data_IF_818096161758
#
_entry.id   IF_818096161758
#
_cell.length_a   1.000
_cell.length_b   1.000
_cell.length_c   1.000
_cell.angle_alpha   90.00
_cell.angle_beta   90.00
_cell.angle_gamma   90.00
#
_symmetry.space_group_name_H-M   'P 1'
#
loop_
_entity.id
_entity.type
_entity.pdbx_description
1 polymer ?
#
# COMPACT_ATOMS: atom_id res chain seq x y z
N UNK A 1 40.63 18.43 -65.62
CA UNK A 1 40.01 16.89 -64.49
C UNK A 1 39.91 17.42 -63.38
N UNK A 2 38.59 17.36 -62.80
CA UNK A 2 37.87 17.94 -61.77
C UNK A 2 37.52 16.76 -60.63
N UNK A 3 38.12 16.41 -59.87
CA UNK A 3 37.79 15.22 -58.96
C UNK A 3 36.89 15.82 -57.78
N UNK A 4 36.02 14.77 -58.09
CA UNK A 4 34.65 14.80 -56.97
C UNK A 4 34.81 13.90 -55.73
N UNK A 5 34.96 14.58 -54.75
CA UNK A 5 34.71 13.47 -53.44
C UNK A 5 33.43 13.57 -53.18
N UNK A 6 33.36 12.24 -53.24
CA UNK A 6 32.00 11.48 -52.78
C UNK A 6 32.21 11.48 -51.44
N UNK A 7 31.30 12.24 -50.58
CA UNK A 7 30.91 12.18 -48.91
C UNK A 7 30.02 10.93 -48.57
N UNK A 8 30.29 10.18 -48.19
CA UNK A 8 29.55 9.24 -47.56
C UNK A 8 28.58 9.24 -46.06
N UNK A 9 27.44 9.40 -46.38
CA UNK A 9 26.31 9.55 -45.29
C UNK A 9 26.35 8.66 -44.19
N UNK A 10 27.06 7.51 -43.58
CA UNK A 10 26.67 6.53 -43.18
C UNK A 10 27.12 6.31 -41.61
N UNK A 11 27.64 7.37 -41.02
CA UNK A 11 28.46 7.28 -39.73
C UNK A 11 27.52 7.83 -39.29
N UNK A 12 26.82 8.66 -39.31
CA UNK A 12 25.55 9.73 -38.52
C UNK A 12 24.54 8.96 -38.19
N UNK A 13 23.91 8.01 -39.15
CA UNK A 13 23.04 7.20 -38.55
C UNK A 13 23.27 6.59 -37.44
N UNK A 14 24.00 5.65 -37.65
CA UNK A 14 24.46 4.39 -36.74
C UNK A 14 24.43 4.96 -35.63
N UNK A 15 25.06 6.11 -35.05
CA UNK A 15 25.40 6.67 -33.95
C UNK A 15 23.34 7.21 -33.43
N UNK A 16 22.85 7.91 -33.93
CA UNK A 16 21.68 8.17 -33.87
C UNK A 16 21.18 6.70 -33.19
N UNK A 17 20.70 5.76 -34.21
CA UNK A 17 20.05 4.40 -33.63
C UNK A 17 20.72 3.74 -32.74
N UNK A 18 22.08 3.99 -31.83
CA UNK A 18 22.36 3.70 -31.40
C UNK A 18 22.39 4.38 -29.96
N UNK A 19 22.28 5.58 -29.83
CA UNK A 19 21.51 6.42 -28.65
C UNK A 19 20.12 6.25 -28.51
N UNK A 20 19.02 5.88 -29.99
CA UNK A 20 17.60 5.78 -29.39
C UNK A 20 17.24 4.30 -29.11
N UNK A 21 18.23 3.30 -29.18
CA UNK A 21 18.58 2.38 -28.10
C UNK A 21 18.67 2.12 -27.26
N UNK A 22 19.47 3.05 -26.44
CA UNK A 22 19.73 3.09 -25.11
C UNK A 22 19.44 3.48 -24.29
N UNK A 23 17.91 4.31 -24.76
CA UNK A 23 17.15 5.01 -23.80
C UNK A 23 15.97 4.20 -24.22
N UNK A 24 15.41 3.00 -24.95
CA UNK A 24 14.08 2.14 -24.83
C UNK A 24 14.98 0.82 -23.86
N UNK A 25 15.68 1.05 -22.89
CA UNK A 25 16.35 0.00 -22.32
C UNK A 25 15.77 0.41 -20.27
N UNK A 26 15.20 1.32 -20.50
CA UNK A 26 14.39 2.01 -19.21
C UNK A 26 13.26 1.15 -18.93
N UNK A 27 13.38 0.28 -18.94
CA UNK A 27 12.01 -0.70 -18.54
C UNK A 27 11.59 0.63 -17.48
N UNK A 28 10.43 0.87 -17.34
CA UNK A 28 9.78 1.53 -16.03
C UNK A 28 9.80 0.24 -15.19
N UNK A 29 10.42 0.86 -14.18
CA UNK A 29 10.13 0.24 -12.70
C UNK A 29 8.69 -0.03 -12.71
N UNK A 30 8.31 -1.64 -12.92
CA UNK A 30 6.88 -1.85 -12.20
C UNK A 30 6.36 -1.56 -11.39
N UNK A 31 5.79 -0.37 -10.95
CA UNK A 31 5.08 -0.23 -9.52
C UNK A 31 4.12 -1.57 -9.28
N UNK A 32 3.78 -1.08 -8.06
CA UNK A 32 3.26 -1.64 -7.26
C UNK A 32 1.85 -2.45 -7.77
N UNK A 33 1.96 -3.33 -9.06
CA UNK A 33 0.77 -3.60 -9.75
C UNK A 33 -0.28 -4.89 -8.79
N UNK A 34 -0.76 -5.44 -8.32
CA UNK A 34 -1.31 -6.78 -8.21
C UNK A 34 -2.25 -6.86 -9.45
N UNK A 35 -1.33 -8.57 -9.65
CA UNK A 35 -2.27 -9.21 -10.86
C UNK A 35 -4.03 -9.30 -10.14
N UNK A 36 -4.08 -10.39 -11.57
CA UNK A 36 -5.79 -10.81 -11.73
C UNK A 36 -6.25 -11.60 -10.61
N UNK A 37 -5.28 -12.48 -10.23
CA UNK A 37 -5.43 -13.74 -9.23
C UNK A 37 -5.30 -12.88 -7.70
N UNK A 38 -4.64 -11.89 -7.70
CA UNK A 38 -4.95 -11.56 -6.48
C UNK A 38 -6.10 -11.07 -6.01
N UNK A 39 -6.48 -9.89 -7.50
CA UNK A 39 -7.59 -8.55 -6.96
C UNK A 39 -8.73 -9.74 -7.05
N UNK A 40 -8.72 -11.22 -7.97
CA UNK A 40 -9.94 -12.10 -7.87
C UNK A 40 -10.16 -12.60 -6.12
N UNK A 41 -9.25 -12.83 -5.55
CA UNK A 41 -9.51 -13.21 -4.40
C UNK A 41 -9.45 -12.03 -3.16
N UNK A 42 -9.63 -11.13 -3.67
CA UNK A 42 -9.93 -9.60 -2.91
C UNK A 42 -11.76 -9.17 -2.89
N UNK A 43 -12.35 -9.44 -1.68
CA UNK A 43 -13.66 -9.01 -1.62
C UNK A 43 -13.87 -7.50 -2.27
N UNK A 44 -15.31 -7.61 -2.94
CA UNK A 44 -15.66 -6.24 -3.41
C UNK A 44 -15.85 -5.32 -2.64
N UNK A 45 -16.58 -5.66 -1.00
CA UNK A 45 -16.66 -4.41 -0.61
C UNK A 45 -15.42 -4.37 0.76
N UNK A 46 -14.02 -4.14 0.20
CA UNK A 46 -13.23 -3.53 0.28
C UNK A 46 -13.29 -2.03 1.06
N UNK A 47 -12.88 -1.41 1.74
CA UNK A 47 -13.03 -0.33 2.48
C UNK A 47 -11.65 -0.04 2.49
N UNK A 48 -10.05 -0.40 2.43
CA UNK A 48 -8.83 -0.09 2.39
C UNK A 48 -8.52 -1.00 1.28
N UNK A 49 -7.47 -0.68 0.33
CA UNK A 49 -6.22 -1.25 0.18
C UNK A 49 -5.16 -1.04 0.30
N UNK A 50 -4.69 -1.68 0.72
CA UNK A 50 -3.04 -1.19 0.91
C UNK A 50 -1.92 -2.25 0.11
N UNK A 51 -1.16 -1.53 -0.84
CA UNK A 51 -0.25 -2.52 -1.34
C UNK A 51 1.01 -1.86 -1.32
N UNK A 52 2.45 -2.71 -1.50
CA UNK A 52 3.43 -2.50 -1.15
C UNK A 52 4.71 -3.04 -2.22
N UNK A 53 5.41 -2.33 -2.51
CA UNK A 53 6.18 -2.87 -3.81
C UNK A 53 7.46 -3.18 -2.34
N UNK A 54 7.47 -4.85 -2.23
CA UNK A 54 8.61 -4.89 -1.05
C UNK A 54 9.68 -4.86 -1.64
N UNK A 55 9.84 -5.25 -2.54
CA UNK A 55 11.40 -5.19 -3.47
C UNK A 55 11.98 -3.72 -3.00
N UNK A 56 11.39 -2.76 -3.72
CA UNK A 56 11.68 -1.59 -3.78
C UNK A 56 11.75 -1.31 -2.20
N UNK A 57 11.11 -1.40 -1.20
CA UNK A 57 10.67 -1.06 0.37
C UNK A 57 11.90 -1.67 0.69
N UNK A 58 12.31 -2.58 0.55
CA UNK A 58 13.82 -3.36 1.43
C UNK A 58 15.20 -2.88 0.81
N UNK A 59 15.00 -2.32 -0.02
CA UNK A 59 16.35 -1.42 -0.20
C UNK A 59 16.40 0.26 0.22
N UNK A 60 15.32 0.79 0.97
CA UNK A 60 15.58 1.53 1.52
C UNK A 60 15.22 1.53 3.37
N UNK A 61 16.40 1.45 3.99
CA UNK A 61 16.48 1.98 5.11
C UNK A 61 15.25 2.35 5.99
N UNK A 62 14.74 3.93 5.56
CA UNK A 62 13.65 4.57 6.17
C UNK A 62 12.38 3.64 5.85
N UNK A 63 12.14 2.87 4.63
CA UNK A 63 10.95 1.93 4.81
C UNK A 63 10.76 0.71 5.36
N UNK A 64 12.68 0.25 5.73
CA UNK A 64 12.67 -0.74 6.64
C UNK A 64 11.86 -0.45 8.27
N UNK A 65 12.67 0.91 8.50
CA UNK A 65 12.43 1.07 9.92
C UNK A 65 10.84 1.63 9.81
N UNK A 66 10.06 2.03 9.34
CA UNK A 66 8.86 2.25 9.27
C UNK A 66 8.20 0.78 9.37
N UNK A 67 8.41 0.26 8.66
CA UNK A 67 8.24 -1.65 8.72
C UNK A 67 8.54 -1.60 10.11
N UNK A 68 9.38 -1.82 10.44
CA UNK A 68 9.70 -2.61 11.27
C UNK A 68 8.78 -1.84 12.98
N UNK A 69 8.25 -0.60 12.84
CA UNK A 69 6.94 -0.04 13.99
C UNK A 69 6.00 -0.45 13.26
N UNK A 70 5.52 -0.41 12.03
CA UNK A 70 4.19 -0.75 12.05
C UNK A 70 3.37 -1.87 11.92
N UNK A 71 4.32 -2.74 11.75
CA UNK A 71 4.27 -4.33 11.11
C UNK A 71 3.24 -4.88 12.77
N UNK A 72 2.18 -5.48 12.71
CA UNK A 72 1.44 -5.92 13.66
C UNK A 72 2.13 -6.97 14.44
N UNK A 73 2.29 -7.44 15.59
CA UNK A 73 2.76 -8.74 16.07
C UNK A 73 2.66 -10.12 15.47
N UNK A 74 1.23 -9.98 14.98
CA UNK A 74 0.96 -11.80 14.40
C UNK A 74 1.43 -11.20 12.88
N UNK A 75 1.88 -10.51 12.32
CA UNK A 75 2.62 -10.56 10.97
C UNK A 75 4.04 -10.93 11.29
N UNK A 76 4.58 -10.35 12.32
CA UNK A 76 6.08 -10.44 12.54
C UNK A 76 6.26 -11.96 12.80
N UNK A 77 5.00 -12.95 13.21
CA UNK A 77 5.01 -14.16 13.61
C UNK A 77 4.72 -15.01 12.42
N UNK A 78 3.79 -14.53 11.63
CA UNK A 78 3.48 -15.26 10.54
C UNK A 78 5.31 -14.86 9.58
N UNK A 79 5.98 -14.45 9.50
CA UNK A 79 6.79 -13.50 9.00
C UNK A 79 8.53 -14.25 8.98
N UNK A 80 8.56 -15.07 10.34
CA UNK A 80 9.21 -15.47 11.36
C UNK A 80 8.80 -16.90 10.30
N UNK A 81 7.69 -17.32 11.10
CA UNK A 81 7.01 -18.50 10.35
C UNK A 81 6.99 -19.06 9.15
N UNK A 82 7.14 -18.32 8.58
CA UNK A 82 7.26 -18.74 6.69
C UNK A 82 8.91 -18.77 6.53
N UNK A 83 9.49 -17.67 6.93
CA UNK A 83 11.07 -18.27 6.97
C UNK A 83 11.67 -19.31 7.59
N UNK A 84 11.30 -19.26 8.76
CA UNK A 84 11.67 -20.88 9.00
C UNK A 84 10.96 -22.13 8.01
N UNK A 85 9.64 -21.96 7.58
CA UNK A 85 9.92 -22.76 6.49
C UNK A 85 10.49 -22.60 5.19
N UNK A 86 11.18 -22.07 5.20
CA UNK A 86 12.09 -21.81 3.53
C UNK A 86 11.68 -20.73 2.64
N UNK A 87 10.63 -19.89 3.23
CA UNK A 87 10.21 -19.30 1.92
C UNK A 87 11.05 -17.68 2.67
N UNK A 88 11.93 -17.23 1.81
CA UNK A 88 12.47 -16.04 2.07
C UNK A 88 11.94 -15.19 1.42
N UNK A 89 11.43 -13.84 2.25
CA UNK A 89 10.58 -12.91 1.73
C UNK A 89 11.40 -11.80 0.81
N UNK A 90 12.72 -11.91 0.90
CA UNK A 90 13.35 -10.92 0.41
C UNK A 90 14.02 -11.24 -1.24
N UNK A 91 13.38 -12.33 -1.47
CA UNK A 91 13.81 -13.11 -2.78
C UNK A 91 12.02 -13.91 -3.54
N UNK A 92 11.68 -14.58 -2.76
CA UNK A 92 10.35 -14.96 -3.39
C UNK A 92 9.21 -13.90 -2.79
N UNK A 93 8.84 -12.82 -2.25
CA UNK A 93 8.06 -11.77 -2.40
C UNK A 93 8.45 -10.47 -3.14
N UNK A 94 7.62 -10.35 -3.99
CA UNK A 94 7.77 -9.10 -4.73
C UNK A 94 6.74 -8.07 -4.08
N UNK A 95 5.50 -8.62 -4.08
CA UNK A 95 4.46 -7.06 -3.50
C UNK A 95 3.44 -7.50 -2.52
N UNK A 96 3.38 -7.31 -1.40
CA UNK A 96 2.38 -7.53 -0.42
C UNK A 96 1.08 -6.86 -0.76
N UNK A 97 -0.33 -7.25 -0.48
CA UNK A 97 -1.31 -6.37 -0.35
C UNK A 97 -2.08 -6.65 0.42
N UNK A 98 -2.89 -5.97 1.28
CA UNK A 98 -3.93 -6.07 2.85
C UNK A 98 -4.78 -4.87 2.24
N UNK A 99 -6.26 -6.08 1.94
CA UNK A 99 -7.52 -5.76 1.78
C UNK A 99 -8.27 -5.78 2.82
N UNK A 100 -9.12 -4.57 3.98
CA UNK A 100 -9.78 -4.27 4.94
C UNK A 100 -11.09 -4.39 3.65
N UNK A 101 -11.78 -5.29 4.75
CA UNK A 101 -13.34 -5.31 4.06
C UNK A 101 -13.85 -5.48 4.96
N UNK A 102 -15.79 -5.21 4.68
CA UNK A 102 -16.63 -5.52 5.55
C UNK A 102 -17.18 -7.03 5.47
N UNK A 103 -17.84 -7.54 6.82
CA UNK A 103 -18.77 -8.89 6.42
C UNK A 103 -19.98 -8.51 7.16
N UNK A 104 -21.03 -8.72 6.33
CA UNK A 104 -22.66 -8.30 6.50
C UNK A 104 -22.60 -7.05 6.46
N UNK A 105 -23.93 -6.84 7.50
CA UNK A 105 -24.21 -5.39 7.51
C UNK A 105 -24.16 -4.65 8.78
N UNK A 106 -22.85 -5.17 9.43
CA UNK A 106 -22.41 -4.46 10.62
C UNK A 106 -21.03 -3.88 10.37
N UNK A 107 -20.15 -3.17 11.29
CA UNK A 107 -18.74 -2.44 11.23
C UNK A 107 -17.74 -3.03 11.53
N UNK A 108 -18.09 -4.82 11.67
CA UNK A 108 -17.18 -5.35 11.44
C UNK A 108 -15.97 -5.84 10.19
N UNK A 109 -14.82 -5.07 10.54
CA UNK A 109 -13.75 -5.17 9.49
C UNK A 109 -12.78 -6.51 9.49
N UNK A 110 -12.41 -7.00 8.72
CA UNK A 110 -11.27 -8.46 8.19
C UNK A 110 -10.71 -7.68 7.77
N UNK A 111 -9.53 -8.75 7.37
CA UNK A 111 -8.54 -8.17 6.81
C UNK A 111 -7.73 -8.97 5.99
N UNK A 112 -7.71 -9.64 4.77
CA UNK A 112 -7.06 -10.41 4.32
C UNK A 112 -5.40 -10.06 3.32
N UNK A 113 -4.37 -10.64 3.86
CA UNK A 113 -3.37 -10.01 2.95
C UNK A 113 -3.19 -11.30 1.80
N UNK A 114 -2.44 -10.39 0.96
CA UNK A 114 -2.01 -11.07 -0.63
C UNK A 114 -0.71 -11.28 -0.91
N UNK A 115 0.11 -12.44 -0.87
CA UNK A 115 1.42 -12.17 -0.88
C UNK A 115 1.73 -12.61 -2.55
N UNK A 116 2.43 -11.51 -3.77
CA UNK A 116 2.38 -11.40 -4.90
C UNK A 116 4.38 -12.04 -5.07
N UNK A 117 4.49 -12.99 -5.72
CA UNK A 117 6.41 -13.53 -5.90
C UNK A 117 6.32 -14.30 -7.02
N UNK A 118 7.81 -15.45 -6.32
CA UNK A 118 7.87 -16.27 -6.77
C UNK A 118 8.29 -17.26 -5.96
N UNK A 119 6.96 -18.48 -5.78
CA UNK A 119 7.16 -19.61 -4.80
C UNK A 119 7.39 -20.54 -4.92
N UNK A 120 8.21 -21.10 -4.33
CA UNK A 120 9.08 -22.77 -4.46
C UNK A 120 8.30 -23.40 -3.80
N UNK A 121 7.00 -24.22 -4.68
CA UNK A 121 6.24 -25.12 -4.08
C UNK A 121 6.35 -25.90 -3.68
N UNK A 122 7.42 -26.84 -4.39
CA UNK A 122 7.87 -28.46 -4.12
C UNK A 122 8.34 -27.98 -2.78
N UNK A 123 9.05 -27.11 -2.48
CA UNK A 123 10.51 -26.49 -1.32
C UNK A 123 9.53 -26.88 -0.49
N UNK A 124 8.42 -25.58 -0.06
CA UNK A 124 7.91 -25.31 0.97
C UNK A 124 6.76 -25.82 1.95
N UNK A 125 6.32 -27.00 0.25
CA UNK A 125 5.56 -27.96 0.98
C UNK A 125 5.98 -29.17 1.32
N UNK A 126 7.41 -29.83 1.12
CA UNK A 126 8.27 -30.84 1.83
C UNK A 126 8.83 -29.86 3.21
N UNK A 127 8.83 -28.96 3.66
CA UNK A 127 9.44 -28.39 4.20
C UNK A 127 8.07 -28.02 5.39
N UNK A 128 6.75 -28.12 5.24
CA UNK A 128 5.82 -28.00 5.66
C UNK A 128 5.72 -29.70 6.38
N UNK A 129 5.92 -31.00 5.38
CA UNK A 129 5.94 -31.86 5.56
C UNK A 129 6.81 -32.24 6.96
N UNK A 130 8.34 -31.90 6.26
CA UNK A 130 9.09 -32.21 7.76
C UNK A 130 8.59 -31.80 8.95
N UNK A 131 7.97 -30.81 8.85
CA UNK A 131 8.33 -30.05 10.27
C UNK A 131 6.26 -30.50 10.85
N UNK A 132 5.91 -31.67 9.77
CA UNK A 132 4.41 -32.08 10.54
C UNK A 132 3.73 -30.58 11.08
N UNK A 133 3.65 -29.95 10.00
CA UNK A 133 2.57 -29.03 9.58
C UNK A 133 1.31 -29.67 9.34
N UNK A 134 0.22 -29.76 9.54
CA UNK A 134 -0.80 -30.05 9.21
C UNK A 134 -1.90 -29.42 8.40
N UNK A 135 -2.33 -29.11 7.51
CA UNK A 135 -3.20 -28.25 6.31
C UNK A 135 -4.69 -28.36 7.14
N UNK A 136 -5.77 -27.35 7.36
CA UNK A 136 -7.01 -27.67 7.24
C UNK A 136 -7.37 -27.22 5.75
N UNK A 137 -8.75 -28.29 5.65
CA UNK A 137 -8.95 -28.26 4.10
C UNK A 137 -10.42 -26.85 4.22
N UNK A 138 -10.08 -26.10 3.52
CA UNK A 138 -11.56 -25.17 3.18
C UNK A 138 -11.38 -24.83 1.45
N UNK A 139 -12.60 -24.97 1.05
CA UNK A 139 -12.91 -24.49 -0.05
C UNK A 139 -12.07 -25.41 -1.47
N UNK A 140 -11.68 -26.70 -1.17
CA UNK A 140 -10.47 -27.65 -1.61
C UNK A 140 -9.03 -26.98 -1.94
N UNK A 141 -8.59 -25.99 -0.61
CA UNK A 141 -7.62 -25.35 -0.68
C UNK A 141 -7.07 -25.68 0.80
N UNK A 142 -5.95 -26.05 0.81
CA UNK A 142 -4.84 -26.35 1.85
C UNK A 142 -4.42 -25.21 3.08
N UNK A 143 -5.23 -24.83 3.97
CA UNK A 143 -4.53 -23.88 4.22
C UNK A 143 -3.94 -24.44 5.82
N UNK A 144 -2.30 -23.52 6.00
CA UNK A 144 -1.15 -23.86 6.60
C UNK A 144 -1.20 -23.06 7.39
N UNK A 145 -1.25 -23.54 9.07
CA UNK A 145 -0.88 -22.79 10.48
C UNK A 145 0.47 -22.44 10.37
N UNK A 146 0.18 -21.25 10.65
CA UNK A 146 1.62 -20.54 10.75
C UNK A 146 1.92 -19.37 12.13
N UNK A 147 2.77 -20.23 12.81
CA UNK A 147 2.79 -19.83 13.97
C UNK A 147 1.54 -19.87 15.20
N UNK A 148 1.91 -19.56 16.32
CA UNK A 148 1.05 -19.46 17.30
C UNK A 148 -0.34 -18.43 17.48
N UNK A 149 0.02 -17.25 16.15
CA UNK A 149 -0.93 -16.70 16.38
C UNK A 149 -2.71 -16.42 15.59
N UNK A 150 -2.63 -17.69 15.09
CA UNK A 150 -3.87 -18.26 14.41
C UNK A 150 -4.08 -17.85 13.20
N UNK A 151 -2.64 -18.02 12.24
CA UNK A 151 -2.65 -17.18 10.51
C UNK A 151 -2.54 -18.26 10.31
N UNK A 152 -3.11 -18.31 9.09
CA UNK A 152 -2.88 -19.53 7.98
C UNK A 152 -2.47 -18.69 6.83
N UNK A 153 -1.79 -19.70 5.86
CA UNK A 153 -1.45 -19.26 4.83
C UNK A 153 -2.05 -20.60 3.79
N UNK A 154 -2.65 -20.03 2.54
CA UNK A 154 -2.59 -20.69 1.22
C UNK A 154 -1.92 -20.38 -0.28
N UNK A 155 -1.65 -21.15 -0.46
CA UNK A 155 -1.20 -21.07 -2.36
C UNK A 155 -1.65 -20.72 -3.18
N UNK A 156 -2.68 -20.21 -3.97
CA UNK A 156 -3.32 -20.12 -5.01
C UNK A 156 -3.03 -20.57 -6.20
N UNK A 157 -1.49 -20.47 -6.37
CA UNK A 157 -0.41 -20.58 -7.61
C UNK A 157 1.03 -20.32 -6.72
N UNK A 158 1.17 -20.84 -7.70
CA UNK A 158 3.21 -20.54 -8.04
C UNK A 158 3.37 -19.02 -7.40
N UNK A 159 2.95 -17.94 -7.79
CA UNK A 159 2.61 -16.93 -7.82
C UNK A 159 1.98 -15.82 -6.67
N UNK A 160 1.05 -16.55 -5.90
CA UNK A 160 -0.18 -15.50 -5.20
C UNK A 160 -0.28 -16.73 -4.09
N UNK A 161 -0.17 -15.77 -3.07
CA UNK A 161 -0.16 -16.78 -1.30
C UNK A 161 -1.36 -15.44 -0.78
N UNK A 162 -2.20 -16.17 -0.06
CA UNK A 162 -2.81 -15.54 0.89
C UNK A 162 -2.94 -16.24 1.91
N UNK A 163 -2.91 -14.77 2.90
CA UNK A 163 -2.75 -15.13 4.56
C UNK A 163 -3.79 -14.03 5.12
N UNK A 164 -4.07 -14.85 6.77
CA UNK A 164 -4.90 -14.28 7.37
C UNK A 164 -5.65 -15.64 8.28
N UNK A 165 -6.51 -15.13 9.04
CA UNK A 165 -6.94 -15.94 10.03
C UNK A 165 -8.16 -17.00 8.87
N UNK A 166 -8.14 -17.78 9.41
CA UNK A 166 -9.79 -18.40 8.50
C UNK A 166 -10.83 -17.53 8.02
N UNK A 167 -11.26 -17.11 8.93
CA UNK A 167 -12.52 -16.31 8.61
C UNK A 167 -12.31 -15.56 7.67
N UNK A 168 -10.70 -14.86 7.81
CA UNK A 168 -10.47 -13.68 6.76
C UNK A 168 -9.76 -14.28 5.14
N UNK A 169 -9.69 -15.65 4.77
CA UNK A 169 -9.48 -16.39 4.11
C UNK A 169 -10.30 -16.99 3.63
N UNK A 170 -11.34 -17.41 3.92
CA UNK A 170 -12.98 -18.23 3.16
C UNK A 170 -13.62 -17.30 2.43
N UNK A 171 -13.77 -15.73 3.14
CA UNK A 171 -14.71 -15.20 2.06
C UNK A 171 -13.60 -14.60 0.84
N UNK A 172 -12.34 -14.99 0.53
CA UNK A 172 -11.31 -14.54 -0.24
C UNK A 172 -11.41 -15.55 -1.07
N UNK A 173 -11.68 -16.68 -0.70
CA UNK A 173 -11.51 -18.10 -1.74
C UNK A 173 -12.97 -18.07 -2.21
N UNK A 174 -13.88 -17.67 -1.48
CA UNK A 174 -15.33 -17.37 -2.52
C UNK A 174 -15.63 -16.67 -3.44
N UNK A 175 -14.88 -15.23 -3.19
CA UNK A 175 -14.51 -14.58 -4.40
C UNK A 175 -13.43 -14.98 -5.55
N UNK A 176 -12.39 -15.78 -4.90
CA UNK A 176 -11.74 -16.67 -6.14
C UNK A 176 -12.59 -17.50 -7.18
N UNK A 177 -13.45 -17.91 -6.34
CA UNK A 177 -14.38 -19.28 -7.16
C UNK A 177 -15.39 -18.56 -7.63
N UNK A 178 -15.60 -17.28 -7.41
CA UNK A 178 -16.92 -16.74 -7.95
C UNK A 178 -18.48 -16.62 -7.15
N UNK A 179 -18.49 -17.28 -6.06
CA UNK A 179 -18.87 -17.52 -5.19
C UNK A 179 -19.21 -16.43 -4.57
N UNK A 180 -19.01 -15.83 -4.38
CA UNK A 180 -19.02 -13.99 -4.06
C UNK A 180 -18.51 -13.10 -5.24
N UNK A 181 -18.76 -11.73 -4.99
CA UNK A 181 -18.02 -10.61 -5.84
C UNK A 181 -16.91 -10.03 -5.18
N UNK A 182 -15.84 -10.36 -6.08
CA UNK A 182 -14.61 -9.98 -6.18
C UNK A 182 -14.43 -8.06 -6.50
N UNK A 183 -12.98 -7.40 -5.99
CA UNK A 183 -12.26 -6.64 -5.91
C UNK A 183 -13.25 -5.94 -7.45
N UNK A 184 -12.55 -7.10 -9.00
CA UNK A 184 -12.67 -6.97 -10.15
C UNK A 184 -13.83 -6.44 -10.50
N UNK A 185 -15.30 -6.42 -9.72
CA UNK A 185 -16.41 -5.79 -10.17
C UNK A 185 -16.96 -4.33 -9.17
N UNK A 186 -15.41 -3.78 -8.78
CA UNK A 186 -15.77 -2.58 -8.14
C UNK A 186 -14.99 -1.59 -8.66
N UNK A 187 -15.70 -0.63 -10.00
CA UNK A 187 -14.90 -0.32 -10.81
C UNK A 187 -14.93 1.16 -10.33
N UNK A 188 -15.32 1.85 -9.69
CA UNK A 188 -14.93 3.00 -8.55
C UNK A 188 -13.26 2.71 -8.12
N UNK A 189 -13.34 1.35 -7.23
CA UNK A 189 -11.96 1.33 -6.44
C UNK A 189 -10.85 0.84 -7.42
N UNK A 190 -10.90 0.43 -8.55
CA UNK A 190 -10.25 0.21 -9.67
C UNK A 190 -9.91 1.42 -10.61
N UNK A 191 -10.85 2.27 -10.81
CA UNK A 191 -10.26 3.54 -10.90
C UNK A 191 -9.66 4.42 -10.11
N UNK A 192 -9.64 4.46 -9.05
CA UNK A 192 -8.91 4.84 -7.59
C UNK A 192 -7.32 4.16 -8.03
N UNK A 193 -7.22 2.79 -7.79
CA UNK A 193 -5.92 2.37 -7.95
C UNK A 193 -5.33 2.33 -9.19
N UNK A 194 -5.87 2.51 -10.48
CA UNK A 194 -5.01 3.02 -11.42
C UNK A 194 -4.58 4.63 -11.39
N UNK A 195 -4.95 5.48 -10.57
CA UNK A 195 -4.32 6.87 -10.48
C UNK A 195 -3.21 6.49 -9.44
N UNK A 196 -2.97 5.42 -8.55
CA UNK A 196 -1.92 5.01 -7.39
C UNK A 196 -0.74 4.04 -7.75
N UNK A 197 -0.91 2.56 -8.45
CA UNK A 197 -0.51 2.30 -8.72
C UNK A 197 0.57 2.13 -9.36
N UNK A 198 1.17 3.29 -9.90
CA UNK A 198 2.72 3.86 -10.17
C UNK A 198 3.83 3.72 -8.77
N UNK A 199 3.17 3.86 -7.90
CA UNK A 199 3.92 4.23 -6.97
C UNK A 199 4.68 3.22 -6.12
N UNK A 200 5.59 2.90 -5.22
CA UNK A 200 5.82 1.82 -4.55
C UNK A 200 5.08 1.55 -3.09
N UNK A 201 4.36 2.32 -2.47
CA UNK A 201 3.98 1.75 -1.51
C UNK A 201 2.03 3.25 -1.85
N UNK A 202 0.97 2.25 -1.82
CA UNK A 202 0.06 3.22 -2.40
C UNK A 202 -1.50 2.25 -1.65
N UNK A 203 -2.24 3.26 -1.39
CA UNK A 203 -3.86 2.75 -0.70
C UNK A 203 -4.69 4.06 -1.32
N UNK A 204 -5.80 2.70 -1.26
CA UNK A 204 -7.09 3.40 -1.80
C UNK A 204 -7.81 3.14 -0.80
N UNK A 205 -9.02 4.07 -0.44
CA UNK A 205 -9.96 3.89 0.68
C UNK A 205 -11.39 4.41 0.00
N UNK A 206 -12.14 3.44 0.33
CA UNK A 206 -13.84 3.86 0.06
C UNK A 206 -14.16 4.69 0.95
N UNK A 207 -15.28 5.08 0.77
CA UNK A 207 -15.92 6.78 1.47
C UNK A 207 -15.47 6.62 3.00
N UNK A 208 -16.34 4.86 3.84
CA UNK A 208 -16.11 4.89 5.03
C UNK A 208 -14.55 4.74 5.71
N UNK A 209 -14.03 4.14 4.77
CA UNK A 209 -12.40 4.16 4.83
C UNK A 209 -11.69 5.67 5.01
N UNK A 210 -12.34 6.23 4.12
CA UNK A 210 -11.79 8.05 4.09
C UNK A 210 -12.59 8.47 5.33
N UNK A 211 -13.61 7.96 5.99
CA UNK A 211 -14.10 8.73 6.95
C UNK A 211 -13.44 8.68 8.36
N UNK A 212 -13.40 7.39 8.72
CA UNK A 212 -12.36 6.79 9.52
C UNK A 212 -11.00 7.47 9.49
N UNK A 213 -10.39 7.37 8.42
CA UNK A 213 -9.09 7.52 8.26
C UNK A 213 -9.02 9.29 8.71
N UNK A 214 -9.50 9.99 7.87
CA UNK A 214 -9.91 11.68 8.48
C UNK A 214 -10.41 11.95 9.68
N UNK A 215 -11.31 11.09 10.70
CA UNK A 215 -11.56 11.36 12.04
C UNK A 215 -10.88 10.91 13.00
N UNK A 216 -10.13 10.07 12.72
CA UNK A 216 -8.28 9.72 12.83
C UNK A 216 -7.28 10.85 13.05
N UNK A 217 -7.35 11.30 12.16
CA UNK A 217 -6.27 12.34 11.80
C UNK A 217 -6.86 13.86 12.11
N UNK A 218 -7.85 13.68 12.04
CA UNK A 218 -8.12 15.30 12.88
C UNK A 218 -8.02 15.14 14.13
N UNK A 219 -8.34 13.71 14.75
CA UNK A 219 -8.49 13.91 16.39
C UNK A 219 -9.57 14.92 17.05
N UNK A 220 -8.98 15.53 18.31
CA UNK A 220 -9.55 16.10 19.28
C UNK A 220 -10.38 17.76 18.11
N UNK A 221 -9.24 17.99 16.96
CA UNK A 221 -10.25 19.22 16.03
C UNK A 221 -11.27 18.56 15.48
N UNK A 222 -11.76 17.65 15.08
CA UNK A 222 -13.28 16.80 14.77
C UNK A 222 -13.85 17.31 15.67
N UNK A 223 -13.95 18.05 16.79
CA UNK A 223 -15.20 18.78 17.67
C UNK A 223 -15.14 19.84 17.18
N UNK A 224 -14.26 20.60 16.92
CA UNK A 224 -14.31 22.39 16.33
C UNK A 224 -15.46 22.73 15.38
N UNK A 225 -16.04 21.92 14.69
CA UNK A 225 -17.08 21.96 13.71
C UNK A 225 -17.87 20.70 13.54
N UNK A 226 -19.14 20.82 13.11
CA UNK A 226 -19.89 19.71 12.85
C UNK A 226 -19.08 18.65 11.65
N UNK A 227 -18.67 17.97 12.59
CA UNK A 227 -17.58 16.94 11.44
C UNK A 227 -18.95 16.03 11.05
N UNK A 228 -20.01 15.51 11.96
CA UNK A 228 -20.80 14.87 11.34
C UNK A 228 -21.44 15.18 9.79
N UNK A 229 -21.77 16.60 9.64
CA UNK A 229 -21.77 17.62 8.60
C UNK A 229 -20.96 17.04 7.01
N UNK A 230 -19.46 17.19 7.75
CA UNK A 230 -18.28 17.44 6.71
C UNK A 230 -18.01 15.74 6.63
N UNK A 231 -18.30 14.11 7.54
CA UNK A 231 -18.22 13.58 7.34
C UNK A 231 -18.59 12.90 5.89
N UNK A 232 -20.41 13.31 6.04
CA UNK A 232 -21.09 12.26 4.88
C UNK A 232 -20.35 12.89 3.10
N UNK A 233 -20.14 14.20 3.44
CA UNK A 233 -19.49 14.52 2.15
C UNK A 233 -18.17 14.25 1.25
N UNK A 234 -17.37 12.97 2.42
CA UNK A 234 -16.34 13.05 1.27
C UNK A 234 -16.59 11.78 1.00
N UNK A 235 -15.82 11.55 0.09
CA UNK A 235 -16.29 10.32 -1.43
C UNK A 235 -15.01 9.20 -1.11
N UNK A 236 -13.87 9.58 -1.37
CA UNK A 236 -12.79 8.52 -1.45
C UNK A 236 -11.73 9.32 -1.01
N UNK A 237 -10.40 8.37 -0.79
CA UNK A 237 -9.52 8.86 -0.54
C UNK A 237 -8.08 8.16 -1.21
N UNK A 238 -7.08 8.29 -1.63
CA UNK A 238 -5.82 7.70 -1.48
C UNK A 238 -4.57 8.27 -1.46
N UNK A 239 -3.51 7.73 -0.73
CA UNK A 239 -2.42 7.97 -0.34
C UNK A 239 -1.20 7.37 -1.06
N UNK A 240 -0.30 7.95 -1.59
CA UNK A 240 1.39 7.11 -1.82
C UNK A 240 2.24 7.37 -0.74
N UNK A 241 3.27 6.55 -0.81
CA UNK A 241 4.42 6.64 -0.15
C UNK A 241 5.53 6.21 -0.97
N UNK A 242 6.62 7.13 -1.07
CA UNK A 242 8.17 6.53 -2.06
C UNK A 242 9.06 7.24 -1.45
N UNK A 243 10.28 5.98 -1.42
CA UNK A 243 11.63 6.79 -0.46
C UNK A 243 12.94 6.62 -1.81
N UNK A 244 12.58 7.26 -3.06
CA UNK A 244 13.75 7.58 -3.80
C UNK A 244 14.06 8.81 -3.59
N UNK A 245 15.40 9.02 -2.69
CA UNK A 245 15.76 10.39 -2.81
C UNK A 245 15.13 10.82 -1.10
N UNK A 246 15.01 10.32 -0.06
CA UNK A 246 14.02 10.04 1.05
C UNK A 246 12.82 10.02 1.04
N UNK A 247 11.58 10.62 1.35
CA UNK A 247 10.31 10.26 2.01
C UNK A 247 9.87 11.20 1.39
N UNK A 248 8.93 10.66 0.61
CA UNK A 248 7.61 11.42 -0.02
C UNK A 248 6.43 10.79 0.05
N UNK A 249 5.57 11.57 1.35
CA UNK A 249 3.61 11.16 0.99
C UNK A 249 2.87 11.87 0.87
N UNK A 250 1.97 11.78 0.32
CA UNK A 250 0.78 12.22 -0.90
C UNK A 250 -0.33 11.57 -0.10
N UNK A 251 -1.07 12.29 0.02
CA UNK A 251 -2.87 12.31 0.67
C UNK A 251 -3.34 13.01 -0.04
N UNK A 252 -4.50 12.12 -1.00
CA UNK A 252 -5.50 12.73 -1.20
C UNK A 252 -6.83 12.45 -1.56
N UNK A 253 -8.16 13.30 -0.28
CA UNK A 253 -9.38 13.03 -0.13
C UNK A 253 -10.26 13.97 -1.29
N UNK A 254 -11.22 13.03 -1.83
CA UNK A 254 -11.55 13.42 -2.81
C UNK A 254 -12.98 13.71 -1.95
N UNK A 255 -13.76 15.32 -2.20
CA UNK A 255 -15.30 15.74 -1.52
C UNK A 255 -16.36 16.25 -2.25
N UNK A 256 -17.21 15.91 -2.10
CA UNK A 256 -18.56 16.26 -2.48
C UNK A 256 -18.77 17.91 -3.31
N UNK A 257 -18.08 18.73 -2.65
CA UNK A 257 -17.49 20.11 -3.17
C UNK A 257 -16.28 20.50 -2.47
N UNK A 258 -16.17 22.02 -2.89
CA UNK A 258 -15.63 23.01 -2.71
C UNK A 258 -15.22 23.35 -1.41
N UNK A 259 -15.80 23.77 -0.80
CA UNK A 259 -15.92 24.16 0.43
C UNK A 259 -15.87 22.98 1.64
N UNK A 260 -16.35 22.01 1.30
CA UNK A 260 -15.95 20.88 2.10
C UNK A 260 -14.39 20.87 2.41
N UNK A 261 -13.79 20.39 0.99
CA UNK A 261 -12.60 20.76 1.07
C UNK A 261 -11.44 21.80 1.53
N UNK A 262 -11.79 22.90 1.24
CA UNK A 262 -11.60 23.73 1.66
C UNK A 262 -11.71 24.30 3.54
N UNK A 263 -12.64 23.70 4.05
CA UNK A 263 -13.08 23.39 5.50
C UNK A 263 -11.97 22.25 5.83
N UNK A 264 -12.08 21.25 5.00
CA UNK A 264 -11.22 19.83 5.64
C UNK A 264 -9.60 20.59 5.94
N UNK A 265 -9.35 22.10 4.72
CA UNK A 265 -7.91 22.12 4.63
C UNK A 265 -7.42 22.79 5.66
N UNK A 266 -8.83 23.68 6.30
CA UNK A 266 -8.41 24.58 6.95
C UNK A 266 -8.76 24.25 8.83
N UNK A 267 -9.08 23.07 8.54
CA UNK A 267 -9.57 22.09 10.34
C UNK A 267 -7.36 21.15 10.37
N UNK A 268 -7.07 20.80 9.13
CA UNK A 268 -5.71 19.93 9.43
C UNK A 268 -4.76 21.31 9.65
N UNK A 269 -4.81 22.35 8.51
CA UNK A 269 -3.99 23.78 9.14
C UNK A 269 -4.15 24.07 10.43
N UNK A 270 -4.70 24.29 11.55
CA UNK A 270 -5.31 24.80 12.45
C UNK A 270 -4.52 23.55 13.53
N UNK A 271 -5.37 22.05 13.07
CA UNK A 271 -4.58 21.21 13.88
C UNK A 271 -2.83 21.20 14.24
N UNK A 272 -2.37 21.29 12.96
CA UNK A 272 -0.84 21.32 12.40
C UNK A 272 -0.14 22.29 13.30
N UNK A 273 -0.97 23.54 13.40
CA UNK A 273 -0.47 24.81 13.91
C UNK A 273 -0.37 24.54 15.29
N UNK A 274 -1.57 23.51 16.13
CA UNK A 274 -1.46 23.40 17.45
C UNK A 274 -0.29 22.82 17.22
N UNK A 275 -0.26 21.42 16.86
CA UNK A 275 1.25 20.69 17.46
C UNK A 275 2.47 21.57 16.70
N UNK A 276 2.39 22.39 15.84
CA UNK A 276 3.59 23.33 15.61
C UNK A 276 3.85 23.71 17.41
N UNK A 277 2.77 24.39 17.75
CA UNK A 277 3.23 25.10 19.19
C UNK A 277 3.70 24.52 20.28
N UNK A 278 3.04 22.96 20.33
CA UNK A 278 3.40 21.92 21.55
C UNK A 278 4.61 20.97 21.25
N UNK A 279 5.01 20.80 19.90
CA UNK A 279 5.37 19.95 19.76
C UNK A 279 6.99 19.72 19.74
N UNK A 280 7.90 18.73 20.33
CA UNK A 280 9.03 18.87 19.46
C UNK A 280 10.01 19.06 18.70
N UNK A 281 11.12 19.67 18.58
CA UNK A 281 12.14 20.21 17.32
C UNK A 281 11.73 19.43 16.01
N UNK A 282 11.57 18.16 16.25
CA UNK A 282 11.17 16.98 14.91
C UNK A 282 10.02 16.85 14.79
N UNK A 283 9.23 17.14 15.58
CA UNK A 283 7.16 17.43 15.14
C UNK A 283 7.14 18.88 14.28
N UNK A 284 7.84 19.88 15.09
CA UNK A 284 7.96 21.04 14.12
C UNK A 284 8.60 20.93 13.33
N UNK A 285 9.81 20.05 12.53
CA UNK A 285 10.47 20.15 11.32
C UNK A 285 9.13 19.10 10.60
N UNK A 286 8.61 18.25 10.62
CA UNK A 286 8.20 17.42 10.35
C UNK A 286 6.84 18.67 9.87
N UNK A 287 5.98 19.12 10.71
CA UNK A 287 4.89 20.19 10.26
C UNK A 287 5.15 21.06 8.76
N UNK A 288 6.78 21.61 9.48
CA UNK A 288 7.31 22.72 8.27
C UNK A 288 7.43 22.06 6.92
N UNK A 289 7.70 20.54 6.91
CA UNK A 289 7.88 20.08 5.48
C UNK A 289 6.54 19.10 5.21
N UNK A 290 5.88 19.64 5.88
CA UNK A 290 3.94 19.32 5.39
C UNK A 290 3.37 20.50 4.35
N UNK A 291 2.57 20.16 3.27
CA UNK A 291 1.88 21.43 2.78
C UNK A 291 0.27 20.65 2.44
N UNK A 292 -0.36 21.43 2.84
CA UNK A 292 -1.91 21.22 3.24
C UNK A 292 -3.08 22.13 2.34
N UNK A 293 -3.12 21.77 1.08
CA UNK A 293 -4.27 22.92 0.31
C UNK A 293 -5.25 22.15 0.01
N UNK A 294 -6.26 22.80 -1.41
CA UNK A 294 -7.18 22.44 -1.23
C UNK A 294 -7.40 22.90 -2.81
N UNK A 295 -7.83 22.37 -4.10
CA UNK A 295 -8.59 22.56 -4.85
C UNK A 295 -9.70 21.37 -5.78
N UNK A 296 -10.73 22.87 -6.41
CA UNK A 296 -11.64 21.66 -7.41
C UNK A 296 -12.35 20.93 -6.13
N UNK A 297 -12.35 20.68 -4.89
CA UNK A 297 -13.44 19.58 -3.91
C UNK A 297 -12.19 18.56 -3.61
N UNK A 298 -11.45 18.77 -4.11
CA UNK A 298 -10.31 17.61 -3.15
C UNK A 298 -8.90 18.16 -2.26
N UNK A 299 -9.18 18.15 -0.97
CA UNK A 299 -7.88 17.66 0.11
C UNK A 299 -6.69 17.42 -0.65
N UNK A 300 -5.39 18.01 -0.45
CA UNK A 300 -4.05 17.49 -0.26
C UNK A 300 -3.45 17.51 0.36
N UNK A 301 -2.61 16.68 1.13
CA UNK A 301 -1.53 16.85 2.29
C UNK A 301 0.11 16.16 1.66
N UNK A 302 0.68 16.62 1.57
CA UNK A 302 1.95 16.51 1.01
C UNK A 302 3.11 16.45 2.04
N UNK A 303 3.75 15.59 2.37
CA UNK A 303 5.25 15.58 2.94
C UNK A 303 6.54 15.27 2.71
N UNK A 304 7.63 15.89 2.48
CA UNK A 304 9.09 15.28 2.21
C UNK A 304 10.12 15.40 3.19
N UNK A 305 10.54 14.61 3.16
CA UNK A 305 11.61 14.22 4.08
C UNK A 305 12.99 13.64 3.94
N UNK A 306 13.83 13.92 4.57
CA UNK A 306 15.28 13.41 4.46
C UNK A 306 15.27 11.75 4.78
N UNK A 307 15.46 10.69 4.77
CA UNK A 307 15.43 9.58 5.73
C UNK A 307 16.08 9.78 6.88
N UNK A 308 16.99 10.56 7.17
CA UNK A 308 17.48 10.78 8.65
C UNK A 308 16.55 11.56 9.30
N UNK A 309 15.36 12.72 8.92
CA UNK A 309 14.25 13.53 9.20
C UNK A 309 13.16 12.62 9.61
N UNK A 310 13.15 11.28 8.86
CA UNK A 310 11.96 10.70 8.80
C UNK A 310 11.83 9.81 9.88
N UNK A 311 13.63 8.80 9.79
CA UNK A 311 13.53 8.10 11.19
C UNK A 311 13.61 8.76 12.39
N UNK A 312 14.32 10.10 12.55
CA UNK A 312 14.01 10.81 13.94
C UNK A 312 12.19 11.08 14.13
N UNK A 313 11.08 10.69 12.91
CA UNK A 313 10.17 11.61 13.49
C UNK A 313 9.41 10.17 13.67
N UNK A 314 9.66 8.90 12.89
CA UNK A 314 9.25 7.40 13.40
C UNK A 314 9.97 7.08 15.08
N UNK A 315 10.30 8.04 16.14
CA UNK A 315 10.50 7.63 16.70
C UNK A 315 9.87 8.59 18.15
N UNK A 316 8.83 9.90 17.16
CA UNK A 316 8.43 10.90 18.09
C UNK A 316 6.95 10.30 18.59
N UNK A 317 6.80 11.22 19.38
CA UNK A 317 5.56 10.64 20.16
C UNK A 317 4.51 11.16 19.27
N UNK A 318 4.20 12.22 18.78
CA UNK A 318 3.40 11.92 17.44
C UNK A 318 3.41 10.83 16.55
N UNK A 319 4.17 10.17 15.79
CA UNK A 319 4.30 8.95 15.22
C UNK A 319 3.92 7.71 15.80
N UNK A 320 4.26 7.82 17.12
CA UNK A 320 3.53 6.53 18.27
C UNK A 320 1.46 6.87 18.32
N UNK A 321 1.56 8.07 18.58
CA UNK A 321 0.01 8.91 18.37
C UNK A 321 -0.63 8.59 17.42
N UNK A 322 -0.24 8.44 15.89
CA UNK A 322 -0.86 8.07 14.58
C UNK A 322 -1.05 6.41 14.32
N UNK A 323 -0.09 5.66 15.04
CA UNK A 323 0.06 3.97 14.56
C UNK A 323 -0.65 3.20 15.75
N UNK A 324 -1.22 3.94 16.81
CA UNK A 324 -1.95 2.86 17.89
C UNK A 324 -3.22 3.20 17.38
#
# INVERSE_FOLDING_TARGET
MKSSRQSSPSFNVVIFCAAVALFAAVAPARAAQIDTDARSAIPRDVQQLIVVDYRIMENSSAAMDLKARVLPPELKQLETALKQSGLNENQDVEQLAFAAYRTGTGDNIRIVGVAQGQFQLSDIMANFAKKKIKPTLVRNNKLYPMGASGMLVTFLNPTTMLFGSSDDIKPALDCRDGLAPSFLTNQDMLAAMQQVDAEPIWSILDQKGTQYMMHSLLGQASQLTDYETVRKRLLDSSYTMNFNNGVKFTLYVVTSDTLTAATMSSLLNAAAMYEKVSGNAVEKQAIDSTTIDSTAGTLSVKFVASDSQFSSLLQSPLFQNVVR
#
